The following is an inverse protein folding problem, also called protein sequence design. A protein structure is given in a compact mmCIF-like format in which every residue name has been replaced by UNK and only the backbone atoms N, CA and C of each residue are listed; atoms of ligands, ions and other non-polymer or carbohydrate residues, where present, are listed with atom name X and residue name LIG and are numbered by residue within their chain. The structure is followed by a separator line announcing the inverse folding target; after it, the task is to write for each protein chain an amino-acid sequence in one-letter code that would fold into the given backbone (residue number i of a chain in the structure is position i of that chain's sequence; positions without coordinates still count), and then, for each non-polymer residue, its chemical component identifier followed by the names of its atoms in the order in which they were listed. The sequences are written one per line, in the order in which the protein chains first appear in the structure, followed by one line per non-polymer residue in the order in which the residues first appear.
data_IF_153298005374
#
_entry.id   IF_153298005374
#
_cell.length_a   1.000
_cell.length_b   1.000
_cell.length_c   1.000
_cell.angle_alpha   90.00
_cell.angle_beta   90.00
_cell.angle_gamma   90.00
#
_symmetry.space_group_name_H-M   'P 1'
#
loop_
_entity.id
_entity.type
_entity.pdbx_description
1 polymer ?
#
# COMPACT_ATOMS: atom_id res chain seq x y z
N UNK A 1 -8.22 -25.94 -26.17
CA UNK A 1 -8.49 -26.06 -25.02
C UNK A 1 -7.60 -25.00 -24.53
N UNK A 2 -8.54 -23.71 -24.03
CA UNK A 2 -8.23 -23.12 -23.32
C UNK A 2 -7.89 -23.60 -21.86
N UNK A 3 -5.96 -22.98 -21.48
CA UNK A 3 -5.02 -23.42 -20.53
C UNK A 3 -5.19 -22.37 -19.29
N UNK A 4 -5.64 -22.70 -18.11
CA UNK A 4 -5.57 -21.83 -17.02
C UNK A 4 -4.34 -22.25 -16.61
N UNK A 5 -3.48 -21.34 -15.49
CA UNK A 5 -2.71 -21.51 -15.05
C UNK A 5 -3.23 -20.33 -13.97
N UNK A 6 -2.90 -20.92 -12.45
CA UNK A 6 -2.90 -20.47 -11.01
C UNK A 6 -1.46 -20.42 -10.13
N UNK A 7 -1.73 -19.46 -9.33
CA UNK A 7 -0.63 -19.37 -8.65
C UNK A 7 -1.27 -18.77 -6.94
N UNK A 8 -0.98 -19.03 -6.15
CA UNK A 8 -1.73 -18.85 -4.53
C UNK A 8 -0.01 -18.52 -4.05
N UNK A 9 -0.16 -17.05 -3.30
CA UNK A 9 0.94 -16.74 -3.22
C UNK A 9 0.70 -15.63 -1.78
N UNK A 10 1.50 -15.02 -1.00
CA UNK A 10 1.40 -13.85 0.00
C UNK A 10 2.11 -12.89 -0.30
N UNK A 11 1.46 -11.43 -0.25
CA UNK A 11 2.23 -10.32 -0.29
C UNK A 11 1.00 -9.19 0.57
N UNK A 12 2.20 -8.52 0.86
CA UNK A 12 1.51 -7.19 2.09
C UNK A 12 0.41 -7.65 3.67
N UNK A 13 1.32 -9.15 4.04
CA UNK A 13 0.75 -10.50 4.69
C UNK A 13 -0.89 -10.94 4.30
N UNK A 14 -1.09 -10.89 3.38
CA UNK A 14 -2.36 -11.12 2.50
C UNK A 14 -2.18 -12.27 1.64
N UNK A 15 -2.99 -13.30 1.98
CA UNK A 15 -3.32 -14.18 1.06
C UNK A 15 -3.74 -13.66 -0.62
N UNK A 16 -3.07 -14.60 -1.58
CA UNK A 16 -3.34 -13.76 -2.59
C UNK A 16 -3.54 -14.93 -3.76
N UNK A 17 -4.59 -14.81 -4.91
CA UNK A 17 -4.86 -15.24 -5.84
C UNK A 17 -4.96 -15.25 -7.42
N UNK A 18 -3.99 -15.83 -8.45
CA UNK A 18 -4.19 -15.33 -9.59
C UNK A 18 -4.33 -15.95 -10.54
N UNK A 19 -5.01 -16.32 -11.44
CA UNK A 19 -6.11 -16.94 -12.46
C UNK A 19 -5.20 -16.10 -13.37
N UNK A 20 -4.72 -16.90 -14.51
CA UNK A 20 -4.49 -16.20 -16.00
C UNK A 20 -4.94 -17.58 -16.88
N UNK A 21 -5.59 -16.82 -17.79
CA UNK A 21 -6.04 -17.92 -19.01
C UNK A 21 -5.75 -17.29 -20.10
N UNK A 22 -4.38 -17.42 -20.72
CA UNK A 22 -3.98 -17.46 -21.81
C UNK A 22 -3.26 -18.61 -22.54
N UNK A 23 -4.16 -18.73 -24.03
CA UNK A 23 -4.34 -19.77 -24.70
C UNK A 23 -2.73 -19.59 -25.69
N UNK A 24 -1.92 -19.04 -25.54
CA UNK A 24 -0.27 -19.02 -26.07
C UNK A 24 0.70 -20.22 -24.95
N UNK A 25 0.34 -20.41 -23.95
CA UNK A 25 0.71 -21.18 -23.28
C UNK A 25 2.09 -20.43 -22.30
N UNK A 26 1.70 -19.02 -22.05
CA UNK A 26 2.67 -18.52 -21.53
C UNK A 26 2.25 -18.12 -19.80
N UNK A 27 1.25 -18.38 -19.49
CA UNK A 27 0.72 -18.70 -17.97
C UNK A 27 0.88 -18.59 -16.95
N UNK A 28 2.06 -19.36 -16.92
CA UNK A 28 2.71 -19.45 -15.85
C UNK A 28 3.83 -18.33 -15.80
N UNK A 29 4.80 -18.00 -16.98
CA UNK A 29 6.06 -16.56 -16.64
C UNK A 29 4.62 -15.64 -16.61
N UNK A 30 3.73 -15.55 -17.10
CA UNK A 30 3.00 -14.13 -16.46
C UNK A 30 2.76 -14.24 -15.17
N UNK A 31 2.22 -15.39 -14.45
CA UNK A 31 2.42 -15.18 -12.92
C UNK A 31 3.32 -15.41 -12.24
N UNK A 32 4.68 -15.59 -12.85
CA UNK A 32 5.77 -15.32 -12.35
C UNK A 32 6.25 -13.15 -12.51
N UNK A 33 6.01 -13.01 -13.30
CA UNK A 33 5.86 -11.54 -13.58
C UNK A 33 4.86 -11.03 -12.38
N UNK A 34 3.90 -10.99 -12.09
CA UNK A 34 2.63 -10.80 -11.15
C UNK A 34 3.42 -10.99 -9.92
N UNK A 35 4.01 -12.23 -9.36
CA UNK A 35 4.57 -12.35 -7.97
C UNK A 35 5.57 -11.17 -7.91
N UNK A 36 6.48 -10.88 -8.77
CA UNK A 36 7.80 -9.94 -8.95
C UNK A 36 7.30 -8.63 -8.84
N UNK A 37 6.17 -8.36 -9.14
CA UNK A 37 5.90 -7.21 -9.19
C UNK A 37 5.15 -6.72 -8.21
N UNK A 38 3.94 -7.89 -7.02
CA UNK A 38 3.45 -7.55 -6.09
C UNK A 38 4.50 -7.40 -4.58
N UNK A 39 5.80 -8.71 -5.43
CA UNK A 39 6.98 -8.33 -4.08
C UNK A 39 7.93 -7.49 -4.35
N UNK A 40 8.09 -6.51 -4.95
CA UNK A 40 8.41 -5.30 -6.07
C UNK A 40 7.79 -4.26 -4.75
N UNK A 41 6.83 -4.37 -4.96
CA UNK A 41 5.89 -3.12 -4.38
C UNK A 41 5.83 -3.36 -3.45
N UNK A 42 5.84 -4.66 -2.71
CA UNK A 42 5.45 -4.90 -1.36
C UNK A 42 6.93 -4.13 -0.32
N UNK A 43 8.16 -4.83 -0.83
CA UNK A 43 9.46 -4.12 -0.56
C UNK A 43 9.62 -2.83 -0.61
N UNK A 44 8.61 -2.02 -1.45
CA UNK A 44 9.08 -0.31 -1.64
C UNK A 44 8.15 0.14 -0.07
N UNK A 45 7.05 -0.43 -0.38
CA UNK A 45 5.98 0.19 0.50
C UNK A 45 5.46 -0.36 1.89
N UNK A 46 5.59 -1.42 1.72
CA UNK A 46 5.28 -2.35 3.35
C UNK A 46 5.69 -1.31 4.53
N UNK A 47 5.36 -0.79 5.31
CA UNK A 47 5.41 -0.46 6.79
C UNK A 47 5.80 -1.27 7.71
N UNK A 48 5.90 -2.55 7.53
CA UNK A 48 6.66 -3.61 7.98
C UNK A 48 7.84 -4.44 7.79
N UNK A 49 8.72 -3.17 6.21
CA UNK A 49 9.77 -3.81 5.92
C UNK A 49 11.02 -2.68 6.29
N UNK A 50 11.79 -2.55 7.18
CA UNK A 50 12.63 -1.59 7.38
C UNK A 50 13.26 -1.36 6.28
N UNK A 51 13.49 -1.29 5.15
CA UNK A 51 14.13 -0.59 4.27
C UNK A 51 12.98 -0.12 3.51
N UNK A 52 11.86 -0.22 3.12
CA UNK A 52 10.73 0.27 2.65
C UNK A 52 10.94 2.07 2.53
N UNK A 53 10.19 2.37 1.64
CA UNK A 53 9.82 4.25 1.73
C UNK A 53 9.01 4.45 2.47
N UNK A 54 8.17 4.01 3.06
CA UNK A 54 7.44 4.24 4.21
C UNK A 54 8.04 3.87 5.09
N UNK A 55 8.57 2.80 5.61
CA UNK A 55 9.15 2.88 7.17
C UNK A 55 10.54 3.48 7.52
N UNK A 56 11.06 4.13 6.07
CA UNK A 56 12.41 5.35 6.13
C UNK A 56 11.55 6.62 6.18
N UNK A 57 10.45 6.79 6.02
CA UNK A 57 9.62 8.11 6.17
C UNK A 57 9.14 8.23 7.73
N UNK A 58 8.82 6.71 8.41
CA UNK A 58 8.55 6.77 9.58
C UNK A 58 9.61 7.15 10.82
N UNK A 59 10.92 6.25 10.27
CA UNK A 59 11.62 6.38 10.76
C UNK A 59 12.60 7.51 11.31
N UNK A 60 12.12 8.54 9.87
CA UNK A 60 13.09 10.09 9.96
C UNK A 60 11.94 11.28 10.36
N UNK A 61 10.96 10.96 10.77
CA UNK A 61 9.63 11.54 11.57
C UNK A 61 10.20 12.72 12.51
N UNK A 62 10.51 13.84 12.14
CA UNK A 62 10.38 14.98 13.32
C UNK A 62 11.81 15.42 12.96
N UNK A 63 12.68 14.91 12.52
CA UNK A 63 14.48 15.07 12.21
C UNK A 63 14.33 15.93 10.99
N UNK A 64 13.49 16.38 10.21
CA UNK A 64 13.84 17.07 9.13
C UNK A 64 14.65 16.51 7.78
N UNK A 65 15.00 15.76 8.06
CA UNK A 65 15.32 14.45 6.80
C UNK A 65 14.80 14.30 5.77
N UNK A 66 14.53 14.61 4.73
CA UNK A 66 13.99 14.15 3.36
C UNK A 66 14.40 12.33 3.25
N UNK A 67 13.03 11.81 3.04
CA UNK A 67 13.51 10.85 2.61
C UNK A 67 13.46 10.66 0.78
N UNK A 68 14.58 10.04 0.14
CA UNK A 68 14.07 10.47 -1.56
C UNK A 68 13.24 9.26 -1.67
N UNK A 69 11.81 9.92 -3.05
CA UNK A 69 11.34 9.11 -3.41
C UNK A 69 11.18 9.23 -4.69
N UNK A 70 11.11 8.31 -5.13
CA UNK A 70 10.77 8.39 -6.75
C UNK A 70 9.54 8.99 -7.82
N UNK A 71 9.14 9.00 -8.92
CA UNK A 71 7.86 8.67 -9.52
C UNK A 71 6.33 8.20 -9.29
N UNK A 72 6.84 6.73 -8.73
CA UNK A 72 5.59 5.76 -8.57
C UNK A 72 5.51 6.12 -7.04
N UNK A 73 6.41 6.68 -6.21
CA UNK A 73 5.96 7.08 -4.76
C UNK A 73 4.97 8.50 -5.06
N UNK A 74 5.47 9.22 -5.38
CA UNK A 74 5.35 10.57 -6.06
C UNK A 74 3.64 10.15 -6.27
N UNK A 75 3.82 9.10 -7.68
CA UNK A 75 1.80 8.92 -7.90
C UNK A 75 1.04 8.75 -6.86
N UNK A 76 1.68 7.56 -6.20
CA UNK A 76 0.98 7.20 -4.63
C UNK A 76 0.75 8.23 -4.25
N UNK A 77 1.41 9.01 -3.14
CA UNK A 77 1.25 10.18 -2.59
C UNK A 77 0.00 11.11 -3.22
N UNK A 78 0.09 11.06 -4.18
CA UNK A 78 -1.30 12.30 -4.79
C UNK A 78 -2.36 11.55 -5.36
N UNK A 79 -2.35 9.99 -5.73
CA UNK A 79 -3.75 8.71 -5.07
C UNK A 79 -4.30 9.22 -3.79
N UNK A 80 -3.00 9.33 -2.98
CA UNK A 80 -3.63 9.20 -1.33
C UNK A 80 -4.45 10.73 -0.90
N UNK A 81 -3.70 11.99 -1.67
CA UNK A 81 -4.47 13.02 -1.43
C UNK A 81 -5.69 13.17 -2.02
N UNK A 82 -5.86 12.89 -3.31
CA UNK A 82 -7.62 12.47 -3.96
C UNK A 82 -8.35 11.89 -2.47
N UNK A 83 -7.38 10.72 -2.59
CA UNK A 83 -8.83 9.79 -1.24
C UNK A 83 -8.45 10.89 0.13
N UNK A 84 -7.99 11.35 0.70
CA UNK A 84 -7.95 11.95 1.69
C UNK A 84 -8.96 13.09 1.77
N UNK A 85 -9.04 13.79 0.54
CA UNK A 85 -10.19 15.23 0.26
C UNK A 85 -11.13 14.69 0.18
N UNK A 86 -11.08 13.32 -0.87
CA UNK A 86 -12.63 12.93 -1.22
C UNK A 86 -13.42 12.60 0.09
N UNK A 87 -12.68 11.84 0.94
CA UNK A 87 -12.86 11.14 1.70
C UNK A 87 -13.22 12.29 3.27
N UNK A 88 -12.96 13.48 2.92
CA UNK A 88 -13.69 14.64 3.99
C UNK A 88 -12.65 14.87 4.60
N UNK A 89 -11.38 14.54 5.16
CA UNK A 89 -10.18 14.11 6.05
C UNK A 89 -10.64 12.62 6.90
N UNK A 90 -11.84 11.84 6.62
CA UNK A 90 -11.98 10.88 7.50
C UNK A 90 -10.84 9.16 7.16
N UNK A 91 -10.52 9.42 5.91
CA UNK A 91 -9.52 8.74 5.46
C UNK A 91 -7.85 9.67 5.78
N UNK A 92 -7.14 8.77 6.45
CA UNK A 92 -6.28 9.63 7.08
C UNK A 92 -4.79 8.03 7.15
N UNK A 93 -4.01 8.21 6.16
CA UNK A 93 -2.82 7.06 6.77
C UNK A 93 -1.95 7.02 7.60
N UNK A 94 -2.69 8.65 8.49
CA UNK A 94 -1.52 8.75 9.54
C UNK A 94 -2.17 8.31 11.10
N UNK A 95 -3.11 7.24 10.89
CA UNK A 95 -4.13 7.17 12.19
C UNK A 95 -3.23 5.90 12.52
N UNK A 96 -2.98 5.03 11.61
CA UNK A 96 -2.17 4.17 12.37
C UNK A 96 -1.34 4.02 13.72
N UNK A 97 -1.07 5.47 14.22
CA UNK A 97 -0.68 5.53 15.37
C UNK A 97 -1.85 5.37 16.62
N UNK A 98 -3.04 5.26 16.08
CA UNK A 98 -4.51 5.54 17.53
C UNK A 98 -4.54 3.58 17.55
N UNK A 99 -3.77 2.72 16.53
CA UNK A 99 -3.88 1.58 16.91
C UNK A 99 -3.95 1.01 18.26
N UNK A 100 -2.96 1.53 18.60
CA UNK A 100 -2.49 1.04 20.16
C UNK A 100 -3.13 1.84 20.86
N UNK A 101 -3.89 2.53 21.11
CA UNK A 101 -5.19 2.85 22.37
C UNK A 101 -6.61 2.19 21.87
N UNK A 102 -6.44 1.31 21.57
CA UNK A 102 -7.40 0.37 21.28
C UNK A 102 -7.38 -1.13 20.90
N UNK A 103 -8.03 -1.77 21.61
CA UNK A 103 -8.00 -3.58 21.89
C UNK A 103 -8.61 -3.43 20.19
N UNK A 104 -8.38 -5.04 20.06
CA UNK A 104 -8.30 -5.74 18.74
C UNK A 104 -10.33 -5.52 18.73
N UNK A 105 -11.06 -5.40 19.62
CA UNK A 105 -12.94 -5.64 19.92
C UNK A 105 -12.80 -4.15 19.55
N UNK A 106 -11.96 -2.77 19.69
CA UNK A 106 -12.46 -1.57 19.52
C UNK A 106 -12.41 -0.89 20.78
N UNK A 107 -12.87 -1.75 21.92
CA UNK A 107 -12.28 -0.89 23.18
C UNK A 107 -10.95 0.20 23.35
N UNK A 108 -11.58 1.06 24.10
CA UNK A 108 -10.68 2.56 23.85
C UNK A 108 -9.60 1.77 25.73
N UNK A 109 -8.52 1.70 25.18
CA UNK A 109 -7.54 1.36 26.12
C UNK A 109 -6.53 2.44 27.03
N UNK A 110 -6.30 3.44 25.76
CA UNK A 110 -5.53 4.60 26.16
C UNK A 110 -6.47 5.62 27.26
N UNK A 111 -6.00 6.25 28.45
CA UNK A 111 -6.26 7.53 28.60
C UNK A 111 -7.01 8.45 27.92
N UNK A 112 -7.77 9.37 28.50
CA UNK A 112 -8.31 10.62 28.00
C UNK A 112 -6.91 11.01 27.56
N UNK A 113 -5.63 11.70 27.94
CA UNK A 113 -4.60 12.42 27.58
C UNK A 113 -3.47 11.85 26.86
N UNK A 114 -3.55 10.59 26.88
CA UNK A 114 -2.47 9.36 25.53
C UNK A 114 -3.15 10.14 24.73
N UNK A 115 -4.45 9.36 24.02
CA UNK A 115 -5.41 9.69 23.48
C UNK A 115 -5.45 11.27 22.72
N UNK A 116 -5.47 11.90 23.37
CA UNK A 116 -5.57 13.37 23.36
C UNK A 116 -3.60 13.74 22.34
N UNK A 117 -2.67 13.43 23.59
CA UNK A 117 -1.53 13.34 22.88
C UNK A 117 -0.91 12.53 21.22
N UNK A 118 -1.82 11.38 20.83
CA UNK A 118 -1.75 10.56 19.85
C UNK A 118 -2.23 11.43 18.83
N UNK A 119 -3.34 11.83 18.63
CA UNK A 119 -4.61 12.33 18.00
C UNK A 119 -3.91 14.07 17.27
N UNK A 120 -2.80 14.30 18.23
CA UNK A 120 -1.92 15.59 17.71
C UNK A 120 -0.69 15.33 16.75
N UNK A 121 -0.69 13.68 16.52
CA UNK A 121 0.24 13.35 15.75
C UNK A 121 -0.53 12.90 14.73
N UNK A 122 -1.92 12.54 14.00
CA UNK A 122 -2.72 12.56 13.05
C UNK A 122 -2.40 14.05 12.02
N UNK A 123 -2.06 13.44 10.95
CA UNK A 123 -2.48 14.35 10.17
C UNK A 123 -2.04 14.82 8.73
N UNK A 124 -2.18 13.70 7.48
CA UNK A 124 -1.47 13.51 6.46
C UNK A 124 -1.07 14.77 5.19
N UNK A 125 -1.91 15.82 5.94
CA UNK A 125 -1.00 17.15 5.61
C UNK A 125 0.37 17.37 6.20
N UNK A 126 1.08 16.89 7.30
CA UNK A 126 2.17 16.91 7.78
C UNK A 126 2.89 15.86 7.21
N UNK A 127 2.83 15.61 5.97
CA UNK A 127 4.12 14.93 5.01
C UNK A 127 3.88 15.56 4.19
N UNK A 128 5.52 16.43 4.46
CA UNK A 128 6.43 17.49 3.60
C UNK A 128 6.90 16.51 2.40
N UNK A 129 6.65 17.36 1.22
CA UNK A 129 6.93 16.47 0.21
C UNK A 129 7.73 17.67 -1.23
N UNK A 130 8.85 17.19 -1.44
CA UNK A 130 9.35 17.76 -2.67
C UNK A 130 9.08 16.98 -3.56
N UNK A 131 10.10 17.63 -5.15
CA UNK A 131 10.48 17.01 -6.17
C UNK A 131 10.72 15.74 -6.15
N UNK A 132 11.78 15.30 -5.11
CA UNK A 132 12.62 14.45 -4.92
C UNK A 132 12.93 13.60 -3.17
N UNK A 133 11.80 14.25 -2.68
CA UNK A 133 11.75 13.42 -1.09
C UNK A 133 10.52 14.00 -0.40
N UNK A 134 10.38 13.20 0.88
CA UNK A 134 9.08 13.43 1.58
C UNK A 134 9.67 13.02 3.08
N UNK A 135 9.16 13.68 4.04
CA UNK A 135 9.30 13.70 5.71
C UNK A 135 8.61 14.32 6.19
N UNK A 136 8.45 13.53 7.49
CA UNK A 136 6.80 13.26 8.59
C UNK A 136 7.54 14.42 9.56
N UNK A 137 6.89 15.53 9.58
CA UNK A 137 7.21 17.23 10.05
C UNK A 137 7.13 16.72 11.74
N UNK A 138 6.76 15.98 12.35
CA UNK A 138 6.23 15.57 13.43
C UNK A 138 7.40 14.33 14.18
N UNK A 139 7.58 14.67 15.29
CA UNK A 139 8.52 13.45 15.74
C UNK A 139 7.48 12.53 16.51
N UNK A 140 7.26 11.27 16.35
CA UNK A 140 6.19 9.76 16.45
C UNK A 140 5.63 9.99 15.82
N UNK A 141 5.43 11.03 14.71
CA UNK A 141 4.45 10.51 13.56
C UNK A 141 4.71 9.04 12.79
N UNK A 142 3.78 8.96 12.18
CA UNK A 142 3.66 7.16 11.62
C UNK A 142 2.44 7.41 10.73
N UNK A 143 3.04 7.04 9.17
CA UNK A 143 2.26 7.01 7.81
C UNK A 143 2.09 5.44 7.90
N UNK A 144 0.99 4.85 7.70
CA UNK A 144 0.72 3.85 7.38
C UNK A 144 -0.29 3.38 5.84
N UNK A 145 0.49 2.54 4.73
CA UNK A 145 0.12 3.18 3.43
C UNK A 145 -0.92 1.56 2.96
N UNK A 146 -1.13 0.39 3.98
CA UNK A 146 -1.43 -0.78 3.81
C UNK A 146 -2.78 -0.66 2.82
N UNK A 147 -3.96 0.22 3.40
CA UNK A 147 -4.94 0.09 3.07
C UNK A 147 -5.25 0.91 1.11
N UNK A 148 -3.81 1.83 1.03
CA UNK A 148 -4.15 2.40 -0.26
C UNK A 148 -2.79 1.41 -1.41
N UNK A 149 -2.06 0.89 -0.86
CA UNK A 149 -1.47 0.09 -1.71
C UNK A 149 -1.73 -1.49 -2.27
N UNK A 150 -2.49 -1.85 -1.16
CA UNK A 150 -3.39 -3.12 -1.92
C UNK A 150 -4.43 -3.26 -3.00
N UNK A 151 -5.17 -2.23 -3.09
CA UNK A 151 -5.55 -2.27 -4.21
C UNK A 151 -4.94 -1.02 -5.63
N UNK A 152 -3.75 -0.65 -5.45
CA UNK A 152 -2.61 0.46 -6.07
C UNK A 152 -1.71 -1.05 -6.72
N UNK A 153 -1.88 -2.60 -5.78
CA UNK A 153 -0.47 -3.12 -6.10
C UNK A 153 -1.61 -4.46 -7.18
N UNK A 154 -3.06 -4.16 -6.66
CA UNK A 154 -3.65 -5.10 -8.06
C UNK A 154 -4.01 -4.54 -9.09
N UNK A 155 -4.19 -2.98 -9.19
CA UNK A 155 -3.75 -2.67 -10.55
C UNK A 155 -2.82 -2.52 -11.01
N UNK A 156 -1.59 -2.18 -10.52
CA UNK A 156 -0.16 -2.83 -11.36
C UNK A 156 0.10 -4.04 -11.89
N UNK A 157 -1.12 -4.97 -11.47
CA UNK A 157 -0.62 -6.13 -11.67
C UNK A 157 -1.55 -6.34 -12.96
N UNK A 158 -2.57 -5.67 -12.95
CA UNK A 158 -3.93 -5.95 -13.98
C UNK A 158 -3.27 -5.12 -14.95
N UNK A 159 -2.41 -4.00 -14.85
CA UNK A 159 -1.45 -3.42 -16.15
C UNK A 159 -0.75 -3.91 -16.89
N UNK A 160 0.03 -5.15 -15.81
CA UNK A 160 1.66 -5.33 -16.01
C UNK A 160 0.55 -6.77 -16.96
N UNK A 161 -0.17 -7.16 -16.81
CA UNK A 161 -1.03 -8.47 -17.79
C UNK A 161 -1.93 -7.66 -19.14
N UNK A 162 -2.37 -6.96 -18.84
CA UNK A 162 -2.96 -5.85 -20.02
C UNK A 162 -2.00 -5.66 -20.70
N UNK A 163 -0.68 -4.88 -20.46
CA UNK A 163 0.48 -5.03 -21.54
C UNK A 163 0.57 -5.82 -22.39
N UNK A 164 0.70 -7.57 -21.28
CA UNK A 164 1.28 -8.47 -22.18
C UNK A 164 -0.23 -9.33 -22.94
N UNK A 165 -1.08 -8.74 -22.97
CA UNK A 165 -2.43 -8.57 -24.06
C UNK A 165 -3.01 -10.12 -23.45
N UNK A 166 -3.27 -10.36 -22.00
CA UNK A 166 -3.77 -10.98 -21.26
C UNK A 166 -5.25 -9.94 -21.29
N UNK A 167 -6.56 -11.43 -22.13
CA UNK A 167 -7.72 -10.62 -21.87
C UNK A 167 -8.43 -11.41 -20.88
N UNK A 168 -8.41 -12.48 -20.16
CA UNK A 168 -9.08 -13.28 -19.34
C UNK A 168 -7.95 -13.69 -18.14
N UNK A 169 -8.39 -12.98 -16.89
CA UNK A 169 -7.51 -12.87 -15.93
C UNK A 169 -8.39 -12.32 -14.58
N UNK A 170 -8.15 -13.31 -13.33
CA UNK A 170 -8.25 -13.00 -11.89
C UNK A 170 -7.59 -12.89 -11.13
N UNK A 171 -7.31 -11.93 -10.20
CA UNK A 171 -6.36 -11.24 -9.10
C UNK A 171 -6.97 -10.87 -7.97
N UNK A 172 -7.25 -11.55 -6.92
CA UNK A 172 -7.45 -11.63 -5.57
C UNK A 172 -6.39 -11.41 -4.40
N UNK A 173 -6.73 -10.90 -3.04
CA UNK A 173 -6.10 -10.00 -2.62
C UNK A 173 -6.64 -10.05 -1.12
N UNK A 174 -7.15 -11.15 -0.32
CA UNK A 174 -7.62 -10.89 0.59
C UNK A 174 -8.95 -10.94 0.20
N UNK A 175 -10.14 -9.24 0.48
CA UNK A 175 -11.27 -8.96 0.08
C UNK A 175 -10.85 -8.13 -1.35
N UNK A 176 -9.61 -7.73 -1.48
CA UNK A 176 -9.55 -6.76 -3.31
C UNK A 176 -9.41 -7.50 -4.17
N UNK A 177 -9.97 -7.35 -5.21
CA UNK A 177 -10.14 -8.06 -6.44
C UNK A 177 -9.88 -7.40 -7.62
N UNK A 178 -9.58 -7.71 -8.51
CA UNK A 178 -9.52 -6.78 -10.26
C UNK A 178 -9.42 -8.13 -10.94
N UNK A 179 -10.09 -7.53 -12.23
CA UNK A 179 -10.08 -8.72 -13.71
C UNK A 179 -9.88 -8.08 -14.40
N UNK A 180 -9.86 -9.04 -15.80
CA UNK A 180 -9.59 -8.72 -16.88
C UNK A 180 -10.57 -9.55 -17.65
N UNK A 181 -11.52 -9.59 -18.45
CA UNK A 181 -12.82 -9.89 -19.18
C UNK A 181 -13.99 -9.93 -18.59
#
# INVERSE_FOLDING_TARGET
MVKKSEIRLHAFGRACHLIVDNGDGRGIELLHLCQDELKRLENKFSSYLPDSITSRINQSAGTGFYIPVDAEARSLFHYIDALWQESKHIFDPTTRILQDCYSRTGNLLASRDQLHKMLKLVGWRNLERTDTGAHLSGKGMMIDLNSCIRPYALDSVRKLLLKNEVNNAFISMDQEVASIG
#
